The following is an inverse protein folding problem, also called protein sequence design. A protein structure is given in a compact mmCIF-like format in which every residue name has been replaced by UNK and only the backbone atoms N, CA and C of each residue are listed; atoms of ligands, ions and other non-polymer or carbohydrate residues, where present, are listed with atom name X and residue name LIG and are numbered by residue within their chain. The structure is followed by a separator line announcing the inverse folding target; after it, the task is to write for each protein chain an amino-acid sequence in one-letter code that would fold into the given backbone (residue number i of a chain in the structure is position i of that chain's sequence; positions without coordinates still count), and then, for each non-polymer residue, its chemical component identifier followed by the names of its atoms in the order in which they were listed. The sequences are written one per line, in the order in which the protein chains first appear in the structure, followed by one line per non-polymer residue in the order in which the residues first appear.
data_IF_626057259959
#
_entry.id   IF_626057259959
#
_cell.length_a   1.000
_cell.length_b   1.000
_cell.length_c   1.000
_cell.angle_alpha   90.00
_cell.angle_beta   90.00
_cell.angle_gamma   90.00
#
_symmetry.space_group_name_H-M   'P 1'
#
loop_
_entity.id
_entity.type
_entity.pdbx_description
1 polymer ?
#
# COMPACT_ATOMS: atom_id res chain seq x y z
N UNK A 1 -16.98 30.92 2.21
CA UNK A 1 -17.29 30.61 4.07
C UNK A 1 -18.94 29.81 3.52
N UNK A 2 -20.03 31.04 3.50
CA UNK A 2 -21.84 31.00 3.35
C UNK A 2 -21.98 29.63 2.31
N UNK A 3 -21.57 29.29 1.19
CA UNK A 3 -21.55 28.89 0.11
C UNK A 3 -21.32 27.45 -0.15
N UNK A 4 -20.05 27.17 0.84
CA UNK A 4 -19.13 26.26 1.02
C UNK A 4 -20.27 25.18 2.02
N UNK A 5 -20.91 25.99 2.69
CA UNK A 5 -22.05 25.34 4.24
C UNK A 5 -23.18 25.02 3.17
N UNK A 6 -23.20 25.71 2.27
CA UNK A 6 -24.82 25.34 1.61
C UNK A 6 -24.68 24.29 0.75
N UNK A 7 -23.57 24.13 0.15
CA UNK A 7 -23.11 22.64 -0.79
C UNK A 7 -23.12 21.47 0.52
N UNK A 8 -22.73 21.81 1.57
CA UNK A 8 -22.48 20.52 2.23
C UNK A 8 -24.02 20.15 2.87
N UNK A 9 -24.86 21.12 3.17
CA UNK A 9 -26.16 20.91 3.99
C UNK A 9 -27.05 20.41 2.24
N UNK A 10 -26.55 20.45 0.97
CA UNK A 10 -27.49 19.70 -0.02
C UNK A 10 -27.35 18.84 -0.32
N UNK A 11 -25.92 18.30 0.42
CA UNK A 11 -25.70 16.80 0.02
C UNK A 11 -25.79 15.91 1.19
N UNK A 12 -26.68 16.59 2.23
CA UNK A 12 -26.94 15.99 3.63
C UNK A 12 -27.42 14.30 3.29
N UNK A 13 -26.86 13.38 3.48
CA UNK A 13 -27.98 11.87 3.42
C UNK A 13 -27.47 11.51 4.58
N UNK A 14 -28.86 11.50 5.96
CA UNK A 14 -28.36 10.77 6.83
C UNK A 14 -28.13 8.73 6.50
N UNK A 15 -27.26 8.71 6.56
CA UNK A 15 -26.99 7.56 6.68
C UNK A 15 -26.41 6.92 8.13
N UNK A 16 -26.89 5.11 8.14
CA UNK A 16 -26.24 5.03 9.03
C UNK A 16 -24.66 4.48 9.05
N UNK A 17 -23.98 4.93 9.81
CA UNK A 17 -22.58 4.61 9.74
C UNK A 17 -21.94 3.79 10.64
N UNK A 18 -20.92 3.09 10.86
CA UNK A 18 -20.11 2.32 12.11
C UNK A 18 -18.76 3.13 13.17
N UNK A 19 -18.21 4.21 12.16
CA UNK A 19 -17.33 5.48 12.37
C UNK A 19 -17.61 6.66 11.23
N UNK A 20 -17.21 7.76 11.88
CA UNK A 20 -17.17 8.93 11.14
C UNK A 20 -16.43 9.73 11.67
N UNK A 21 -15.35 10.43 10.51
CA UNK A 21 -14.66 11.35 10.61
C UNK A 21 -15.06 13.04 10.22
N UNK A 22 -14.67 13.70 11.22
CA UNK A 22 -14.46 15.28 10.96
C UNK A 22 -13.42 15.92 9.83
N UNK A 23 -13.25 16.83 9.00
CA UNK A 23 -12.47 17.44 8.14
C UNK A 23 -11.30 17.49 8.66
N UNK A 24 -11.34 17.68 10.17
CA UNK A 24 -9.55 17.95 10.89
C UNK A 24 -9.65 16.78 12.12
N UNK A 25 -10.04 15.59 11.32
CA UNK A 25 -10.20 14.17 12.32
C UNK A 25 -9.44 13.53 10.81
N UNK A 26 -9.77 13.84 9.79
CA UNK A 26 -9.25 13.42 8.27
C UNK A 26 -8.04 14.08 8.11
N UNK A 27 -7.84 15.41 8.47
CA UNK A 27 -6.45 16.48 8.26
C UNK A 27 -5.37 15.37 9.23
N UNK A 28 -5.85 14.74 10.54
CA UNK A 28 -4.95 14.43 11.37
C UNK A 28 -4.68 12.68 10.83
N UNK A 29 -5.56 12.10 10.04
CA UNK A 29 -4.83 10.66 9.07
C UNK A 29 -2.86 10.72 8.77
N UNK A 30 -2.41 11.95 8.73
CA UNK A 30 -0.98 11.84 8.11
C UNK A 30 -1.39 10.93 6.86
N UNK A 31 -2.62 11.44 6.05
CA UNK A 31 -2.32 11.11 4.79
C UNK A 31 -1.43 11.92 3.66
N UNK A 32 -0.65 11.01 2.51
CA UNK A 32 -0.56 11.87 1.43
C UNK A 32 -1.34 13.56 0.96
N UNK A 33 -0.48 14.70 0.57
CA UNK A 33 -1.33 15.60 0.55
C UNK A 33 -1.99 15.36 -0.91
N UNK A 34 -1.55 14.07 -1.49
CA UNK A 34 -2.61 14.13 -2.83
C UNK A 34 -3.75 13.43 -2.69
N UNK A 35 -3.89 12.29 -1.23
CA UNK A 35 -4.96 11.56 -1.20
C UNK A 35 -6.03 12.88 -0.38
N UNK A 36 -5.33 13.87 0.22
CA UNK A 36 -6.14 14.49 1.34
C UNK A 36 -6.78 15.37 -0.22
N UNK A 37 -6.35 15.89 -0.59
CA UNK A 37 -6.74 16.72 -1.67
C UNK A 37 -7.73 15.98 -2.66
N UNK A 38 -7.76 15.04 -2.81
CA UNK A 38 -8.70 13.93 -3.78
C UNK A 38 -9.67 13.95 -2.74
N UNK A 39 -9.53 13.36 -1.01
CA UNK A 39 -11.14 12.99 -0.13
C UNK A 39 -11.52 14.84 -0.25
N UNK A 40 -10.90 15.91 -0.45
CA UNK A 40 -11.48 17.17 0.04
C UNK A 40 -12.46 17.70 -1.30
N UNK A 41 -11.62 17.49 -2.03
CA UNK A 41 -12.34 17.23 -3.59
C UNK A 41 -13.72 16.13 -3.51
N UNK A 42 -13.85 15.23 -3.05
CA UNK A 42 -14.60 14.22 -3.24
C UNK A 42 -15.72 14.94 -2.23
N UNK A 43 -15.45 15.29 -1.08
CA UNK A 43 -16.56 16.23 0.12
C UNK A 43 -16.92 17.31 -0.83
N UNK A 44 -16.20 18.35 -1.27
CA UNK A 44 -16.94 19.39 -1.85
C UNK A 44 -17.84 19.44 -3.57
N UNK A 45 -17.88 18.52 -4.15
CA UNK A 45 -18.25 17.56 -5.08
C UNK A 45 -19.39 16.70 -4.73
N UNK A 46 -20.01 16.23 -3.53
CA UNK A 46 -20.33 15.47 -3.07
C UNK A 46 -20.54 14.27 -3.44
N UNK A 47 -19.69 13.95 -3.87
CA UNK A 47 -19.10 12.20 -4.04
C UNK A 47 -19.11 11.74 -2.48
N UNK A 48 -18.59 12.33 -1.71
CA UNK A 48 -18.80 12.08 -0.44
C UNK A 48 -19.50 12.94 0.53
N UNK A 49 -20.67 12.23 0.51
CA UNK A 49 -21.45 12.75 1.49
C UNK A 49 -21.56 13.05 3.11
N UNK A 50 -21.91 13.84 4.07
CA UNK A 50 -22.21 14.39 4.90
C UNK A 50 -23.15 13.41 5.46
N UNK A 51 -23.33 12.54 6.23
CA UNK A 51 -23.81 11.27 7.26
C UNK A 51 -24.41 11.87 8.21
N UNK A 52 -23.77 13.13 9.33
CA UNK A 52 -24.21 13.45 10.44
C UNK A 52 -23.65 14.77 10.14
N UNK A 53 -24.69 15.80 11.05
CA UNK A 53 -24.24 16.81 11.83
C UNK A 53 -24.58 17.21 13.21
N UNK A 54 -23.53 16.87 13.35
CA UNK A 54 -23.46 17.50 15.19
C UNK A 54 -23.76 19.17 15.89
N UNK A 55 -24.44 19.18 15.88
CA UNK A 55 -25.81 20.32 16.76
C UNK A 55 -24.70 20.97 18.05
N UNK A 56 -23.25 20.42 18.84
CA UNK A 56 -22.85 20.62 19.08
C UNK A 56 -21.62 21.34 18.60
N UNK A 57 -21.05 20.96 17.88
CA UNK A 57 -19.96 21.84 17.07
C UNK A 57 -20.45 22.73 16.27
N UNK A 58 -19.18 23.69 16.03
CA UNK A 58 -19.76 24.85 15.24
C UNK A 58 -18.67 25.04 14.04
N UNK A 59 -18.75 25.29 13.14
CA UNK A 59 -18.14 25.40 11.62
C UNK A 59 -18.07 23.95 11.03
N UNK A 60 -16.75 24.28 10.28
CA UNK A 60 -16.95 22.62 9.32
C UNK A 60 -16.85 21.16 10.42
N UNK A 61 -16.28 21.59 11.46
CA UNK A 61 -16.31 20.37 12.57
C UNK A 61 -17.70 19.66 12.71
N UNK A 62 -18.81 20.17 12.22
CA UNK A 62 -19.68 20.01 12.48
C UNK A 62 -20.54 18.48 11.80
N UNK A 63 -19.55 18.52 10.79
CA UNK A 63 -20.26 17.40 9.31
C UNK A 63 -19.43 16.31 9.86
N UNK A 64 -20.01 15.04 9.94
CA UNK A 64 -19.42 13.64 10.13
C UNK A 64 -19.55 13.10 8.22
N UNK A 65 -18.58 12.60 8.01
CA UNK A 65 -18.03 11.63 7.21
C UNK A 65 -18.45 10.21 6.94
N UNK A 66 -18.80 9.37 6.55
CA UNK A 66 -18.71 7.99 6.72
C UNK A 66 -16.90 7.45 6.40
N UNK A 67 -16.25 6.87 7.68
CA UNK A 67 -15.11 6.37 7.35
C UNK A 67 -14.79 5.20 6.23
N UNK A 68 -16.05 4.67 5.78
CA UNK A 68 -16.14 3.67 4.51
C UNK A 68 -15.77 4.24 3.42
N UNK A 69 -16.80 5.87 3.19
CA UNK A 69 -16.76 6.34 1.90
C UNK A 69 -15.34 7.29 1.84
N UNK A 70 -14.73 7.83 3.17
CA UNK A 70 -13.28 7.83 3.03
C UNK A 70 -12.13 6.77 2.57
N UNK A 71 -12.37 5.62 3.66
CA UNK A 71 -11.62 4.83 3.03
C UNK A 71 -11.35 4.82 1.72
N UNK A 72 -12.76 3.98 1.04
CA UNK A 72 -12.46 4.15 -0.59
C UNK A 72 -12.14 5.00 -1.54
N UNK A 73 -12.19 6.34 -1.14
CA UNK A 73 -11.49 6.82 -1.94
C UNK A 73 -9.80 7.13 -1.62
N UNK A 74 -9.30 6.77 -0.58
CA UNK A 74 -8.34 6.67 0.23
C UNK A 74 -7.42 5.22 -0.73
N UNK A 75 -8.17 4.29 -0.48
CA UNK A 75 -7.57 3.14 -1.52
C UNK A 75 -7.70 3.50 -3.14
N UNK A 76 -8.46 4.22 -3.67
CA UNK A 76 -8.80 4.31 -5.09
C UNK A 76 -7.35 5.41 -5.36
N UNK A 77 -7.34 6.31 -4.77
CA UNK A 77 -5.99 7.15 -4.87
C UNK A 77 -4.87 6.82 -4.08
N UNK A 78 -4.83 5.90 -3.15
CA UNK A 78 -3.70 5.35 -2.86
C UNK A 78 -3.29 4.15 -3.91
N UNK A 79 -3.90 3.67 -4.75
CA UNK A 79 -4.14 3.26 -6.18
C UNK A 79 -3.36 4.21 -7.87
N UNK A 80 -3.12 5.29 -7.18
CA UNK A 80 -3.02 6.35 -7.98
C UNK A 80 -1.58 6.94 -7.84
N UNK A 81 -0.88 6.88 -6.64
CA UNK A 81 0.65 6.50 -6.33
C UNK A 81 1.25 5.47 -6.68
N UNK A 82 1.47 4.79 -7.83
CA UNK A 82 2.17 3.63 -8.49
C UNK A 82 3.87 4.44 -8.05
N UNK A 83 4.22 3.44 -7.70
CA UNK A 83 6.22 3.30 -8.78
C UNK A 83 6.13 2.56 -8.98
N UNK A 84 7.21 2.51 -10.48
CA UNK A 84 7.32 1.87 -11.06
C UNK A 84 8.34 0.87 -11.20
N UNK A 85 8.53 -0.18 -11.90
CA UNK A 85 10.13 -0.99 -11.09
C UNK A 85 11.26 -0.40 -11.30
N UNK A 86 11.45 0.48 -11.72
CA UNK A 86 12.66 1.76 -11.91
C UNK A 86 12.52 2.46 -10.53
N UNK A 87 11.89 2.87 -10.17
CA UNK A 87 11.55 3.55 -9.18
C UNK A 87 11.99 2.71 -7.75
N UNK A 88 11.62 1.24 -7.85
CA UNK A 88 11.74 0.64 -6.68
C UNK A 88 13.44 0.47 -6.38
N UNK A 89 14.29 0.70 -7.22
CA UNK A 89 15.56 0.77 -7.23
C UNK A 89 16.35 2.03 -6.46
N UNK A 90 15.64 2.73 -7.08
CA UNK A 90 15.93 4.58 -6.37
C UNK A 90 15.41 4.81 -5.18
N UNK A 91 14.18 4.52 -4.55
CA UNK A 91 14.00 4.28 -3.72
C UNK A 91 14.31 3.63 -2.51
N UNK A 92 14.27 2.43 -3.02
CA UNK A 92 14.62 1.12 -2.15
C UNK A 92 15.30 0.43 -2.10
N UNK A 93 16.25 0.68 -3.16
CA UNK A 93 17.68 -0.40 -3.48
C UNK A 93 17.43 -1.34 -4.24
N UNK A 94 16.00 -1.51 -4.39
CA UNK A 94 15.68 -3.09 -5.54
C UNK A 94 16.12 -3.24 -6.48
N UNK A 95 16.59 -4.52 -6.95
CA UNK A 95 17.27 -4.37 -8.51
C UNK A 95 16.28 -4.41 -9.19
N UNK A 96 15.64 -4.06 -10.88
CA UNK A 96 14.74 -4.30 -11.72
C UNK A 96 14.12 -5.99 -12.03
N UNK A 97 15.40 -6.51 -11.83
CA UNK A 97 15.11 -7.74 -12.20
C UNK A 97 14.41 -8.60 -10.91
N UNK A 98 15.21 -8.48 -9.79
CA UNK A 98 14.45 -9.10 -8.35
C UNK A 98 12.79 -8.78 -8.60
N UNK A 99 12.88 -7.65 -8.52
CA UNK A 99 11.00 -7.02 -8.39
C UNK A 99 10.91 -7.68 -9.36
N UNK A 100 10.52 -8.00 -10.55
CA UNK A 100 10.21 -8.33 -11.80
C UNK A 100 10.11 -9.96 -11.88
N UNK A 101 11.31 -10.75 -10.66
CA UNK A 101 11.29 -12.13 -10.30
C UNK A 101 10.22 -12.14 -9.07
N UNK A 102 9.56 -11.31 -8.55
CA UNK A 102 8.46 -11.07 -7.24
C UNK A 102 7.05 -10.77 -8.29
N UNK A 103 6.92 -10.36 -8.65
CA UNK A 103 6.00 -9.98 -9.76
C UNK A 103 5.51 -11.52 -10.45
N UNK A 104 6.91 -11.67 -11.63
CA UNK A 104 6.05 -13.00 -12.42
C UNK A 104 5.84 -14.17 -11.22
N UNK A 105 6.50 -14.30 -9.98
CA UNK A 105 6.27 -15.23 -9.20
C UNK A 105 5.10 -15.15 -8.27
N UNK A 106 4.21 -13.57 -8.66
CA UNK A 106 3.02 -13.55 -7.93
C UNK A 106 3.05 -13.12 -6.25
N UNK A 107 4.24 -13.30 -5.63
CA UNK A 107 4.36 -12.50 -4.81
C UNK A 107 4.32 -10.96 -4.27
N UNK A 108 4.38 -10.22 -5.52
CA UNK A 108 4.70 -8.73 -5.20
C UNK A 108 3.05 -8.28 -6.62
N UNK A 109 2.26 -8.30 -6.17
CA UNK A 109 1.30 -7.71 -6.92
C UNK A 109 1.15 -6.36 -7.18
N UNK A 110 1.19 -6.17 -9.46
CA UNK A 110 1.52 -5.12 -9.47
C UNK A 110 0.53 -5.01 -10.93
N UNK A 111 0.57 -3.57 -11.25
CA UNK A 111 -0.60 -3.55 -12.06
C UNK A 111 0.52 -3.71 -14.01
N UNK A 112 0.57 -4.37 -14.50
CA UNK A 112 1.00 -4.22 -15.84
C UNK A 112 0.24 -3.27 -16.65
N UNK A 113 1.08 -2.72 -17.24
CA UNK A 113 0.55 -1.75 -18.83
C UNK A 113 1.50 -2.34 -19.96
N UNK A 114 0.44 -2.61 -21.30
CA UNK A 114 1.27 -3.05 -22.42
C UNK A 114 1.76 -1.30 -22.61
N UNK A 115 3.00 -1.69 -23.03
CA UNK A 115 3.71 -0.12 -24.05
C UNK A 115 4.21 -0.92 -25.17
N UNK A 116 4.03 -0.81 -26.06
CA UNK A 116 4.37 -1.97 -27.28
C UNK A 116 4.58 -3.27 -27.50
N UNK A 117 5.54 -3.24 -27.50
CA UNK A 117 6.16 -5.21 -27.22
C UNK A 117 6.68 -4.85 -25.74
N UNK A 118 6.47 -4.26 -24.76
CA UNK A 118 6.86 -4.28 -23.48
C UNK A 118 6.02 -3.92 -22.51
N UNK A 119 6.08 -5.16 -21.43
CA UNK A 119 5.04 -4.80 -20.33
C UNK A 119 5.24 -3.53 -18.93
N UNK A 120 5.26 -2.69 -19.40
CA UNK A 120 5.71 -2.02 -17.93
C UNK A 120 4.65 -2.65 -16.31
N UNK A 121 5.51 -2.31 -15.52
CA UNK A 121 5.04 -2.70 -14.13
C UNK A 121 4.48 -1.82 -13.24
N UNK A 122 3.66 -1.68 -12.71
CA UNK A 122 3.36 -0.52 -11.70
C UNK A 122 3.02 -0.65 -10.25
N UNK A 123 3.35 -0.65 -9.38
CA UNK A 123 3.31 -1.46 -7.83
C UNK A 123 2.92 -0.14 -6.40
N UNK A 124 1.72 -0.41 -6.32
CA UNK A 124 0.74 0.41 -5.71
C UNK A 124 1.88 0.32 -3.77
N UNK A 125 1.43 1.24 -3.21
CA UNK A 125 2.02 2.09 -2.16
C UNK A 125 1.63 0.67 -1.23
N UNK A 126 0.18 0.58 -1.17
CA UNK A 126 -0.50 -0.56 -0.17
C UNK A 126 0.14 -2.11 -0.61
N UNK A 127 -0.09 -1.96 -1.23
CA UNK A 127 0.68 -3.55 -2.41
C UNK A 127 1.84 -4.02 -2.17
N UNK A 128 2.79 -2.93 -1.83
CA UNK A 128 4.40 -3.21 -1.84
C UNK A 128 4.52 -3.12 -0.12
N UNK A 129 3.53 -2.20 0.76
CA UNK A 129 3.76 -2.93 2.28
C UNK A 129 3.00 -3.99 2.63
N UNK A 130 2.32 -4.40 2.43
CA UNK A 130 1.68 -6.13 1.98
C UNK A 130 2.60 -6.80 1.72
N UNK A 131 3.51 -6.65 0.77
CA UNK A 131 4.46 -7.57 0.36
C UNK A 131 5.61 -7.68 1.14
N UNK A 132 5.92 -6.26 1.58
CA UNK A 132 6.69 -5.81 2.91
C UNK A 132 6.28 -6.56 4.27
N UNK A 133 5.13 -7.11 4.57
CA UNK A 133 5.20 -7.67 5.93
C UNK A 133 4.86 -8.95 6.03
N UNK A 134 4.77 -9.43 4.94
CA UNK A 134 5.09 -11.08 4.47
C UNK A 134 6.33 -11.61 4.36
N UNK A 135 7.36 -10.70 3.61
CA UNK A 135 8.78 -11.26 2.73
C UNK A 135 9.80 -10.40 3.15
N UNK A 136 10.69 -10.82 4.27
CA UNK A 136 12.53 -10.38 3.85
C UNK A 136 12.81 -10.56 2.92
N UNK A 137 13.47 -9.51 2.32
CA UNK A 137 14.44 -9.62 0.92
C UNK A 137 15.98 -10.12 2.15
N UNK A 138 16.37 -11.44 0.87
CA UNK A 138 17.45 -12.02 1.71
C UNK A 138 18.73 -11.48 2.15
N UNK A 139 18.63 -10.92 0.64
CA UNK A 139 19.88 -9.83 0.27
C UNK A 139 20.12 -8.89 1.17
N UNK A 140 18.92 -7.99 1.78
CA UNK A 140 18.75 -7.15 2.59
C UNK A 140 19.34 -7.32 4.41
N UNK A 141 18.66 -8.98 4.79
CA UNK A 141 19.20 -9.28 5.59
C UNK A 141 20.14 -10.00 5.79
N UNK A 142 20.76 -10.60 4.67
CA UNK A 142 22.29 -10.84 4.57
C UNK A 142 23.44 -9.93 5.02
N UNK A 143 22.86 -8.54 4.52
CA UNK A 143 23.79 -7.39 4.40
C UNK A 143 23.83 -6.88 6.01
N UNK A 144 22.45 -6.37 6.60
CA UNK A 144 22.33 -6.36 7.85
C UNK A 144 23.18 -7.17 8.80
N UNK A 145 23.12 -8.18 8.46
CA UNK A 145 23.68 -9.21 9.43
C UNK A 145 25.22 -9.78 8.77
N UNK A 146 25.44 -8.80 8.25
CA UNK A 146 27.43 -9.06 7.79
C UNK A 146 27.83 -10.07 7.40
N UNK A 147 26.40 -11.12 6.62
CA UNK A 147 26.88 -12.53 5.94
C UNK A 147 26.93 -12.39 4.26
N UNK A 148 27.41 -13.52 4.06
CA UNK A 148 27.08 -13.22 2.67
C UNK A 148 25.91 -13.75 2.55
N UNK A 149 24.58 -13.54 1.24
CA UNK A 149 23.36 -13.93 1.00
C UNK A 149 23.52 -15.45 0.57
N UNK A 150 24.41 -16.13 -0.49
CA UNK A 150 24.86 -17.30 -0.72
C UNK A 150 24.54 -18.43 0.74
N UNK A 151 25.53 -17.85 2.09
CA UNK A 151 25.26 -18.93 2.91
C UNK A 151 24.02 -18.49 3.97
N UNK A 152 23.36 -17.83 3.81
CA UNK A 152 22.12 -17.70 4.43
C UNK A 152 21.14 -18.23 3.83
N UNK A 153 20.74 -18.03 2.09
CA UNK A 153 20.18 -18.98 1.32
C UNK A 153 20.49 -20.02 1.68
N UNK A 154 21.73 -21.17 1.38
CA UNK A 154 21.76 -22.33 1.97
C UNK A 154 21.33 -23.01 3.59
N UNK A 155 21.41 -22.16 4.35
CA UNK A 155 21.07 -22.35 5.70
C UNK A 155 19.70 -22.20 6.01
N UNK A 156 18.59 -21.42 5.15
CA UNK A 156 17.54 -20.95 5.20
C UNK A 156 16.86 -22.47 4.35
N UNK A 157 17.35 -22.34 3.46
CA UNK A 157 16.95 -23.83 2.30
C UNK A 157 16.53 -24.84 2.61
N UNK A 158 18.06 -25.16 3.44
CA UNK A 158 18.21 -26.89 4.69
C UNK A 158 16.86 -26.79 5.84
N UNK A 159 16.35 -25.13 6.12
CA UNK A 159 15.44 -25.92 6.84
C UNK A 159 13.66 -25.11 6.52
N UNK A 160 13.91 -25.21 4.86
CA UNK A 160 12.67 -24.81 4.34
C UNK A 160 11.55 -23.48 4.51
N UNK A 161 12.91 -22.08 4.93
CA UNK A 161 12.34 -21.48 5.15
C UNK A 161 12.25 -19.87 4.11
N UNK A 162 12.92 -20.62 2.84
CA UNK A 162 13.25 -19.78 2.13
C UNK A 162 12.17 -20.02 0.85
N UNK A 163 11.76 -18.70 0.68
CA UNK A 163 10.73 -18.62 -0.53
C UNK A 163 11.33 -18.34 -2.08
N UNK A 164 11.24 -19.36 -3.03
CA UNK A 164 12.29 -19.43 -4.08
C UNK A 164 11.18 -18.76 -5.19
N UNK A 165 11.37 -17.63 -5.86
CA UNK A 165 10.60 -17.17 -7.20
C UNK A 165 11.05 -18.11 -8.55
N UNK A 166 10.12 -19.22 -9.44
CA UNK A 166 10.51 -19.70 -10.14
C UNK A 166 10.54 -18.77 -11.46
N UNK A 167 12.26 -18.44 -11.53
CA UNK A 167 12.49 -17.49 -12.45
C UNK A 167 12.94 -18.51 -13.79
N UNK A 168 12.34 -18.24 -15.26
CA UNK A 168 12.95 -18.61 -16.36
C UNK A 168 14.64 -19.18 -16.19
N UNK A 169 14.80 -19.80 -16.73
CA UNK A 169 16.10 -20.42 -16.88
C UNK A 169 17.24 -19.33 -17.21
N UNK A 170 18.18 -18.87 -16.83
CA UNK A 170 19.29 -17.84 -18.08
C UNK A 170 19.72 -16.76 -17.11
N UNK A 171 18.56 -16.20 -16.06
CA UNK A 171 18.69 -14.88 -15.31
C UNK A 171 19.47 -15.66 -13.74
N UNK A 172 20.22 -15.23 -13.64
CA UNK A 172 20.84 -16.13 -12.70
C UNK A 172 19.70 -15.79 -11.17
N UNK A 173 19.12 -16.77 -10.08
CA UNK A 173 18.68 -16.89 -9.02
C UNK A 173 18.28 -15.43 -8.37
N UNK A 174 18.18 -14.89 -8.32
CA UNK A 174 17.72 -13.18 -7.90
C UNK A 174 16.16 -12.95 -7.12
N UNK A 175 16.96 -12.12 -5.74
CA UNK A 175 15.41 -11.92 -5.26
C UNK A 175 15.03 -12.75 -4.11
N UNK A 176 15.48 -13.64 -3.44
CA UNK A 176 15.37 -14.79 -2.14
C UNK A 176 14.26 -14.22 -1.68
N UNK A 177 13.82 -14.35 -1.02
CA UNK A 177 12.48 -14.13 -0.08
C UNK A 177 12.38 -14.99 0.93
N UNK A 178 12.57 -14.31 2.72
CA UNK A 178 12.16 -14.97 4.11
C UNK A 178 10.66 -14.82 3.71
N UNK A 179 10.36 -15.84 3.92
CA UNK A 179 8.63 -15.97 4.42
C UNK A 179 8.76 -15.59 5.94
N UNK A 180 8.28 -14.16 6.47
CA UNK A 180 8.26 -13.63 8.02
C UNK A 180 7.39 -15.36 8.74
N UNK A 181 6.02 -15.52 8.30
CA UNK A 181 5.07 -16.68 8.69
C UNK A 181 5.75 -17.86 9.13
N UNK A 182 6.47 -18.65 8.22
CA UNK A 182 7.17 -19.89 8.01
C UNK A 182 8.63 -19.64 9.32
N UNK A 183 9.12 -18.10 9.16
CA UNK A 183 10.16 -18.12 9.91
C UNK A 183 9.77 -17.86 11.85
N UNK A 184 8.16 -17.72 11.80
CA UNK A 184 8.00 -17.14 13.06
C UNK A 184 7.53 -18.55 13.46
N UNK A 185 6.50 -19.25 12.69
CA UNK A 185 6.86 -21.06 12.92
C UNK A 185 7.43 -21.79 13.42
N UNK A 186 8.79 -21.51 12.72
CA UNK A 186 10.09 -22.13 13.01
C UNK A 186 10.54 -22.07 14.43
N UNK A 187 10.40 -20.41 14.61
CA UNK A 187 10.92 -20.14 16.14
C UNK A 187 9.76 -20.42 17.08
N UNK A 188 8.94 -20.55 16.95
CA UNK A 188 7.93 -21.32 18.09
C UNK A 188 8.24 -22.52 18.21
N UNK A 189 8.23 -23.41 17.04
CA UNK A 189 8.52 -25.05 17.41
C UNK A 189 9.90 -25.33 17.81
N UNK A 190 10.64 -24.51 17.79
CA UNK A 190 12.76 -24.73 18.51
C UNK A 190 12.82 -23.40 19.37
#
# INVERSE_FOLDING_TARGET
MLQLIENLESYYQPKKFLSGSTMCSISRRRLNKSISEDIYTAIFSGEIQCVHIDQSKQGMDRYIFDDADIDLIVDRSGRKVEMSVADMLDLFGYKHAEVKGWINGGLLKARSESHGEHARYYISLPEFNEFKSRHIVLSKAARDMGKLPAHLANSLRARGLLTETELPEGDGRRGFLIDVQKLLLYALAH
#
